data_IF_144431480755
#
_entry.id   IF_144431480755
#
_cell.length_a   1.000
_cell.length_b   1.000
_cell.length_c   1.000
_cell.angle_alpha   90.00
_cell.angle_beta   90.00
_cell.angle_gamma   90.00
#
_symmetry.space_group_name_H-M   'P 1'
#
loop_
_entity.id
_entity.type
_entity.pdbx_description
1 polymer ?
#
# COMPACT_ATOMS: atom_id res chain seq x y z
N UNK A 1 -16.28 -22.83 23.93
CA UNK A 1 -15.76 -22.36 22.75
C UNK A 1 -15.68 -21.07 22.03
N UNK A 2 -17.11 -20.80 23.02
CA UNK A 2 -17.88 -19.18 22.55
C UNK A 2 -16.67 -18.03 22.99
N UNK A 3 -16.01 -18.25 24.41
CA UNK A 3 -14.98 -17.37 24.48
C UNK A 3 -13.41 -17.23 23.46
N UNK A 4 -13.46 -17.95 22.88
CA UNK A 4 -12.06 -17.97 21.98
C UNK A 4 -12.10 -17.89 20.71
N UNK A 5 -13.39 -17.91 20.24
CA UNK A 5 -13.23 -16.67 19.02
C UNK A 5 -14.12 -15.03 19.13
N UNK A 6 -14.28 -14.91 19.97
CA UNK A 6 -14.59 -13.56 20.64
C UNK A 6 -13.34 -12.70 20.57
N UNK A 7 -12.27 -13.62 21.85
CA UNK A 7 -10.93 -13.57 21.93
C UNK A 7 -10.33 -13.07 20.34
N UNK A 8 -9.99 -13.97 19.74
CA UNK A 8 -9.32 -13.98 18.49
C UNK A 8 -9.87 -12.63 17.29
N UNK A 9 -11.55 -12.73 17.50
CA UNK A 9 -11.68 -11.25 16.60
C UNK A 9 -10.96 -10.20 17.50
N UNK A 10 -11.32 -9.75 18.81
CA UNK A 10 -10.82 -8.10 18.99
C UNK A 10 -9.38 -8.02 18.95
N UNK A 11 -8.44 -9.34 19.46
CA UNK A 11 -7.19 -9.21 19.49
C UNK A 11 -7.00 -8.74 17.95
N UNK A 12 -7.50 -9.59 16.87
CA UNK A 12 -6.82 -9.36 15.26
C UNK A 12 -7.27 -7.71 14.78
N UNK A 13 -8.73 -7.74 15.46
CA UNK A 13 -9.02 -5.90 15.26
C UNK A 13 -8.36 -4.77 16.04
N UNK A 14 -7.47 -5.30 17.33
CA UNK A 14 -6.52 -4.17 18.07
C UNK A 14 -5.25 -4.37 17.63
N UNK A 15 -4.61 -5.38 17.41
CA UNK A 15 -3.52 -5.78 16.29
C UNK A 15 -3.24 -5.01 14.93
N UNK A 16 -4.37 -5.22 14.09
CA UNK A 16 -3.95 -5.15 12.84
C UNK A 16 -4.56 -3.22 12.26
N UNK A 17 -4.96 -2.89 13.50
CA UNK A 17 -5.54 -1.45 13.85
C UNK A 17 -4.11 -0.89 14.27
N UNK A 18 -3.78 -1.42 15.18
CA UNK A 18 -2.50 -0.97 15.45
C UNK A 18 -1.18 -0.92 14.76
N UNK A 19 -0.80 -2.03 14.02
CA UNK A 19 -0.16 -1.96 12.65
C UNK A 19 -0.63 -0.79 11.60
N UNK A 20 -1.83 -0.73 11.66
CA UNK A 20 -1.74 1.02 10.05
C UNK A 20 -1.29 1.86 10.67
N UNK A 21 -1.83 2.13 12.16
CA UNK A 21 -1.35 3.51 13.09
C UNK A 21 -0.22 3.80 12.83
N UNK A 22 0.66 2.55 13.24
CA UNK A 22 1.99 2.57 13.28
C UNK A 22 3.15 3.16 11.83
N UNK A 23 2.53 1.94 10.82
CA UNK A 23 2.95 2.21 9.03
C UNK A 23 2.32 3.72 8.98
N UNK A 24 0.96 3.71 9.18
CA UNK A 24 0.96 5.37 8.60
C UNK A 24 1.39 6.31 9.09
N UNK A 25 2.01 6.26 10.34
CA UNK A 25 2.82 6.97 11.22
C UNK A 25 4.29 7.10 10.74
N UNK A 26 4.74 5.68 10.17
CA UNK A 26 6.33 5.50 10.15
C UNK A 26 6.60 5.61 8.74
N UNK A 27 5.56 6.31 7.92
CA UNK A 27 6.30 6.60 6.19
C UNK A 27 7.01 7.63 6.38
N UNK A 28 8.70 7.45 5.86
CA UNK A 28 9.74 8.16 5.99
C UNK A 28 9.21 9.59 6.08
N UNK A 29 9.42 10.45 7.09
CA UNK A 29 9.25 11.48 6.97
C UNK A 29 10.41 12.57 6.62
N UNK A 30 11.58 11.59 6.16
CA UNK A 30 13.33 12.14 5.85
C UNK A 30 13.54 11.75 4.69
N UNK A 31 13.65 12.36 3.51
CA UNK A 31 14.10 11.91 2.20
C UNK A 31 13.13 11.85 1.52
N UNK A 32 12.71 12.27 0.40
CA UNK A 32 11.51 11.98 -0.78
C UNK A 32 10.97 10.93 -0.69
N UNK A 33 9.75 11.29 -0.23
CA UNK A 33 8.78 10.13 0.19
C UNK A 33 8.61 9.33 -1.01
N UNK A 34 9.09 8.29 -0.53
CA UNK A 34 8.92 7.31 -1.93
C UNK A 34 7.67 6.51 -2.06
N UNK A 35 6.69 7.24 -1.61
CA UNK A 35 4.95 7.01 -2.12
C UNK A 35 4.85 8.44 -2.76
N UNK A 36 5.31 9.27 -2.70
CA UNK A 36 5.26 10.56 -3.40
C UNK A 36 4.91 10.09 -4.79
N UNK A 37 3.84 9.81 -5.27
CA UNK A 37 3.48 8.77 -6.76
C UNK A 37 2.44 9.73 -7.62
N UNK A 38 2.85 11.46 -7.50
CA UNK A 38 2.21 11.73 -9.07
C UNK A 38 2.22 10.83 -10.01
N UNK A 39 1.36 10.82 -10.81
CA UNK A 39 0.67 9.59 -11.88
C UNK A 39 1.59 10.50 -12.84
N UNK A 40 2.50 11.21 -13.27
CA UNK A 40 3.13 11.56 -14.30
C UNK A 40 4.32 10.77 -14.55
N UNK A 41 4.47 10.18 -16.11
CA UNK A 41 5.31 9.58 -16.39
C UNK A 41 6.78 9.92 -16.63
N UNK A 42 6.52 11.47 -16.36
CA UNK A 42 7.58 12.11 -16.85
C UNK A 42 8.71 11.85 -15.42
N UNK A 43 8.10 12.27 -14.15
CA UNK A 43 8.62 12.37 -12.66
C UNK A 43 8.85 10.44 -12.54
N UNK A 44 9.01 9.86 -13.04
CA UNK A 44 9.18 8.46 -12.65
C UNK A 44 10.78 8.22 -12.20
N UNK A 45 11.87 9.37 -12.87
CA UNK A 45 12.84 9.67 -12.81
C UNK A 45 13.16 9.91 -11.14
N UNK A 46 12.13 11.41 -10.44
CA UNK A 46 12.13 11.68 -8.94
C UNK A 46 11.74 10.28 -8.23
N UNK A 47 11.00 9.64 -8.61
CA UNK A 47 10.29 8.61 -8.10
C UNK A 47 11.77 7.16 -7.51
N UNK A 48 12.10 6.90 -8.56
CA UNK A 48 13.55 6.35 -8.89
C UNK A 48 14.13 7.08 -7.76
N UNK A 49 14.54 8.19 -8.03
CA UNK A 49 15.87 8.43 -7.49
C UNK A 49 15.80 8.38 -6.37
N UNK A 50 14.57 9.23 -5.56
CA UNK A 50 13.55 9.07 -3.80
C UNK A 50 14.18 7.32 -3.40
N UNK A 51 13.84 6.27 -4.29
CA UNK A 51 14.09 5.01 -4.16
C UNK A 51 15.15 4.29 -4.00
N UNK A 52 16.07 4.77 -4.78
CA UNK A 52 17.76 4.63 -4.92
C UNK A 52 17.97 4.83 -3.44
N UNK A 53 18.98 3.39 -3.03
CA UNK A 53 19.83 3.59 -1.63
C UNK A 53 18.43 3.44 -0.41
N UNK A 54 17.21 3.24 -0.56
CA UNK A 54 16.12 2.65 0.33
C UNK A 54 15.60 1.74 -0.26
N UNK A 55 16.03 0.38 -1.05
CA UNK A 55 15.48 -0.24 -1.42
C UNK A 55 14.98 -1.71 -0.44
N UNK A 56 15.50 -1.33 0.69
CA UNK A 56 15.54 -2.89 1.91
C UNK A 56 14.27 -2.32 2.90
N UNK A 57 14.19 -0.27 2.68
CA UNK A 57 13.37 -0.12 3.83
C UNK A 57 11.62 -0.28 2.50
N UNK A 58 11.97 -0.14 1.25
CA UNK A 58 10.46 -0.55 0.87
C UNK A 58 10.29 -1.76 0.89
N UNK A 59 11.05 -2.65 1.24
CA UNK A 59 10.57 -4.31 1.01
C UNK A 59 10.17 -4.78 2.36
N UNK A 60 10.76 -3.92 3.49
CA UNK A 60 10.28 -4.34 5.07
C UNK A 60 8.87 -3.97 4.78
N UNK A 61 8.80 -2.49 4.30
CA UNK A 61 7.81 -2.13 4.67
C UNK A 61 6.38 -2.52 4.06
N UNK A 62 6.69 -3.00 2.60
CA UNK A 62 5.51 -3.47 2.05
C UNK A 62 5.25 -4.99 2.39
N UNK A 63 6.09 -5.57 3.34
CA UNK A 63 6.01 -7.25 3.74
C UNK A 63 5.25 -6.62 5.06
N UNK A 64 5.23 -6.26 5.69
CA UNK A 64 4.63 -5.46 7.04
C UNK A 64 3.10 -5.19 6.84
N UNK A 65 3.19 -4.36 5.53
CA UNK A 65 2.23 -3.81 5.46
C UNK A 65 1.08 -4.65 4.87
N UNK A 66 1.63 -6.01 4.21
CA UNK A 66 0.69 -7.16 4.18
C UNK A 66 0.31 -7.75 4.87
N UNK A 67 1.41 -8.25 6.05
CA UNK A 67 1.12 -9.04 7.29
C UNK A 67 -0.02 -8.31 8.06
N UNK A 68 -0.53 -6.67 7.90
CA UNK A 68 -1.41 -5.73 8.81
C UNK A 68 -2.40 -5.83 7.78
N UNK A 69 -2.46 -5.92 6.51
CA UNK A 69 -3.65 -5.78 5.79
C UNK A 69 -4.62 -7.59 5.87
N UNK A 70 -3.81 -8.78 6.02
CA UNK A 70 -4.00 -10.12 6.51
C UNK A 70 -5.17 -9.92 8.24
N UNK A 71 -4.56 -9.26 8.59
CA UNK A 71 -5.10 -9.31 10.06
C UNK A 71 -6.42 -8.95 9.79
N UNK A 72 -6.71 -8.18 9.35
CA UNK A 72 -8.49 -6.73 9.08
C UNK A 72 -9.42 -8.27 9.08
N UNK A 73 -9.04 -8.71 7.83
CA UNK A 73 -10.76 -9.83 7.74
C UNK A 73 -10.69 -10.63 8.92
N UNK A 74 -9.46 -11.28 9.33
CA UNK A 74 -9.41 -12.24 10.26
C UNK A 74 -10.75 -11.52 11.73
N UNK A 75 -10.24 -10.19 11.87
CA UNK A 75 -11.06 -9.57 12.62
C UNK A 75 -12.60 -9.30 12.29
N UNK A 76 -12.81 -9.41 11.24
CA UNK A 76 -13.97 -9.26 10.45
C UNK A 76 -14.77 -10.38 10.61
N UNK A 77 -14.00 -11.50 10.38
CA UNK A 77 -14.94 -12.72 10.36
C UNK A 77 -15.80 -13.10 11.55
N UNK A 78 -15.32 -12.40 13.05
CA UNK A 78 -15.71 -12.17 14.34
C UNK A 78 -17.39 -11.61 13.94
N UNK A 79 -16.84 -10.71 13.63
CA UNK A 79 -18.17 -9.19 13.37
C UNK A 79 -18.97 -9.86 13.04
N UNK A 80 -19.04 -10.83 11.56
CA UNK A 80 -19.75 -11.55 10.90
C UNK A 80 -20.54 -12.44 11.58
N UNK A 81 -20.10 -13.01 12.07
CA UNK A 81 -20.64 -14.67 13.17
C UNK A 81 -21.67 -14.15 14.65
N UNK A 82 -20.48 -12.66 14.68
CA UNK A 82 -21.94 -11.44 15.60
C UNK A 82 -23.47 -11.31 15.21
N UNK A 83 -23.05 -10.72 13.95
CA UNK A 83 -24.62 -10.44 13.31
C UNK A 83 -24.82 -11.73 12.46
N UNK A 84 -24.50 -12.87 12.42
CA UNK A 84 -25.34 -13.75 11.95
C UNK A 84 -26.64 -14.54 12.70
N UNK A 85 -26.31 -13.65 14.62
CA UNK A 85 -27.57 -14.06 15.20
C UNK A 85 -28.97 -13.21 14.57
N UNK A 86 -28.96 -12.26 13.90
CA UNK A 86 -30.11 -11.22 13.53
C UNK A 86 -30.43 -11.53 11.77
N UNK A 87 -31.37 -11.24 11.57
CA UNK A 87 -32.34 -11.78 10.29
C UNK A 87 -31.70 -10.37 9.28
N UNK A 88 -30.55 -9.51 9.70
CA UNK A 88 -30.87 -8.44 9.26
C UNK A 88 -28.92 -8.12 8.45
N UNK A 89 -28.41 -9.63 8.20
CA UNK A 89 -27.00 -10.32 7.78
C UNK A 89 -26.42 -9.32 6.45
N UNK A 90 -27.33 -8.98 5.62
CA UNK A 90 -26.76 -8.83 4.34
C UNK A 90 -25.82 -7.75 4.44
N UNK A 91 -25.61 -6.52 4.57
CA UNK A 91 -25.05 -5.04 4.83
C UNK A 91 -24.04 -5.85 5.44
N UNK A 92 -23.84 -7.00 6.41
CA UNK A 92 -22.14 -6.86 7.24
C UNK A 92 -21.69 -7.76 5.95
N UNK A 93 -22.37 -8.73 5.49
CA UNK A 93 -21.51 -9.58 4.64
C UNK A 93 -21.20 -9.18 3.19
N UNK A 94 -21.62 -8.28 2.84
CA UNK A 94 -21.31 -7.01 1.80
C UNK A 94 -20.21 -6.24 1.98
N UNK A 95 -20.26 -6.08 3.00
CA UNK A 95 -18.77 -4.74 3.69
C UNK A 95 -17.73 -6.05 3.69
N UNK A 96 -18.09 -7.00 4.42
CA UNK A 96 -17.02 -8.11 4.39
C UNK A 96 -16.19 -8.44 3.18
N UNK A 97 -17.22 -9.00 2.45
CA UNK A 97 -16.56 -9.12 0.76
C UNK A 97 -15.32 -8.02 0.36
N UNK A 98 -16.35 -7.10 0.53
CA UNK A 98 -15.41 -5.91 -0.18
C UNK A 98 -14.43 -5.80 0.23
N UNK A 99 -14.17 -5.82 1.86
CA UNK A 99 -12.68 -6.00 2.82
C UNK A 99 -12.07 -6.84 2.05
N UNK A 100 -12.25 -8.01 1.82
CA UNK A 100 -11.34 -8.96 1.26
C UNK A 100 -10.90 -8.47 -0.08
N UNK A 101 -11.85 -8.16 -0.74
CA UNK A 101 -11.57 -7.69 -2.29
C UNK A 101 -10.28 -6.76 -2.00
N UNK A 102 -10.38 -5.61 -1.32
CA UNK A 102 -9.54 -4.62 -1.07
C UNK A 102 -8.24 -4.90 -0.56
N UNK A 103 -8.73 -5.70 0.46
CA UNK A 103 -7.07 -6.22 1.14
C UNK A 103 -6.32 -7.17 0.08
N UNK A 104 -6.77 -7.79 -1.10
CA UNK A 104 -6.10 -8.72 -2.18
C UNK A 104 -5.87 -7.51 -2.76
N UNK A 105 -6.13 -6.63 -3.02
CA UNK A 105 -5.65 -5.64 -4.33
C UNK A 105 -4.27 -5.14 -3.22
N UNK A 106 -4.46 -4.58 -2.26
CA UNK A 106 -3.62 -3.75 -1.39
C UNK A 106 -2.57 -5.05 -1.52
N UNK A 107 -2.31 -6.13 -1.38
CA UNK A 107 -1.25 -6.95 -1.47
C UNK A 107 -1.02 -7.11 -2.94
N UNK A 108 -1.65 -6.63 -3.77
CA UNK A 108 -1.10 -6.36 -5.43
C UNK A 108 -0.71 -5.22 -5.28
N UNK A 109 -0.46 -3.97 -4.59
CA UNK A 109 -0.03 -2.61 -4.53
C UNK A 109 1.78 -3.34 -4.05
N UNK A 110 1.69 -4.24 -3.05
CA UNK A 110 2.62 -4.51 -2.11
C UNK A 110 3.19 -5.16 -2.81
N UNK A 111 3.05 -6.18 -3.67
CA UNK A 111 3.68 -7.28 -4.50
C UNK A 111 4.27 -6.11 -6.00
N UNK A 112 3.72 -4.95 -6.12
CA UNK A 112 4.22 -4.05 -7.01
C UNK A 112 5.35 -3.15 -6.60
N UNK A 113 5.19 -2.70 -5.72
CA UNK A 113 6.13 -2.07 -4.74
C UNK A 113 7.58 -2.94 -4.47
N UNK A 114 7.23 -4.37 -4.48
CA UNK A 114 8.56 -5.41 -4.27
C UNK A 114 9.27 -5.72 -5.72
N UNK A 115 8.53 -5.47 -6.63
CA UNK A 115 8.79 -5.45 -8.27
C UNK A 115 9.91 -4.66 -8.19
N UNK A 116 8.36 -3.50 -8.21
CA UNK A 116 9.61 -2.28 -8.52
C UNK A 116 11.09 -1.86 -7.93
N UNK A 117 11.06 -2.40 -6.39
CA UNK A 117 12.47 -2.02 -5.43
C UNK A 117 13.05 -2.83 -6.33
N UNK A 118 13.01 -4.26 -6.84
CA UNK A 118 13.67 -5.06 -7.83
C UNK A 118 14.51 -4.19 -9.32
N UNK A 119 13.73 -3.49 -9.57
CA UNK A 119 13.97 -2.81 -10.65
C UNK A 119 15.07 -1.81 -10.80
N UNK A 120 14.73 -0.87 -9.49
CA UNK A 120 15.55 0.22 -9.34
C UNK A 120 17.23 -0.92 -8.69
N UNK A 121 17.03 -2.02 -8.39
CA UNK A 121 17.74 -2.70 -7.43
C UNK A 121 19.16 -2.72 -9.41
N UNK A 122 18.47 -2.94 -10.54
CA UNK A 122 18.66 -3.45 -11.87
C UNK A 122 19.17 -1.98 -12.54
N UNK A 123 18.64 -0.82 -11.91
CA UNK A 123 19.05 0.34 -12.51
C UNK A 123 20.46 1.07 -11.59
N UNK A 124 20.51 0.69 -10.77
CA UNK A 124 21.99 1.16 -9.73
C UNK A 124 22.63 0.37 -10.18
N UNK A 125 22.63 -0.86 -10.29
CA UNK A 125 23.68 -2.12 -11.16
C UNK A 125 24.21 -1.46 -12.55
N UNK A 126 23.25 -1.24 -13.08
CA UNK A 126 23.64 -0.76 -14.84
C UNK A 126 24.08 0.49 -14.53
N UNK A 127 23.82 1.72 -13.81
CA UNK A 127 24.43 2.45 -13.03
C UNK A 127 25.96 2.53 -12.92
N UNK A 128 26.20 1.72 -12.55
CA UNK A 128 27.58 1.30 -11.15
C UNK A 128 28.52 0.82 -13.28
N UNK A 129 27.99 -0.21 -13.54
CA UNK A 129 28.84 -0.53 -15.13
C UNK A 129 28.55 0.28 -15.58
N UNK A 130 27.72 1.38 -16.36
CA UNK A 130 27.57 2.50 -17.00
C UNK A 130 29.12 3.57 -16.40
N UNK A 131 29.01 3.72 -15.42
CA UNK A 131 30.02 4.68 -14.78
C UNK A 131 31.38 4.08 -14.97
N UNK A 132 31.64 2.75 -14.74
CA UNK A 132 32.66 1.83 -14.84
C UNK A 132 33.24 1.69 -16.66
N UNK A 133 32.57 1.19 -17.19
CA UNK A 133 32.41 1.40 -18.90
C UNK A 133 33.12 3.12 -19.48
N UNK A 134 32.31 4.15 -18.92
CA UNK A 134 33.23 5.21 -19.58
C UNK A 134 34.16 5.43 -18.47
N UNK A 135 34.24 5.10 -17.66
CA UNK A 135 36.03 5.71 -16.99
C UNK A 135 36.57 4.87 -17.72
N UNK A 136 36.62 3.62 -18.25
CA UNK A 136 37.64 2.76 -18.93
C UNK A 136 37.54 3.31 -20.43
N UNK A 137 36.75 3.96 -21.28
CA UNK A 137 36.56 4.18 -22.41
C UNK A 137 37.28 5.85 -21.90
N UNK A 138 37.40 6.22 -21.10
CA UNK A 138 37.93 7.39 -21.04
C UNK A 138 39.70 7.09 -21.38
N UNK A 139 40.16 6.16 -20.55
CA UNK A 139 41.44 5.57 -20.73
C UNK A 139 41.70 5.09 -21.75
N UNK A 140 40.85 3.87 -22.41
CA UNK A 140 41.23 3.95 -23.69
C UNK A 140 41.32 4.69 -24.79
N UNK A 141 40.92 6.32 -24.82
CA UNK A 141 40.63 7.02 -25.38
C UNK A 141 41.92 7.63 -25.08
N UNK A 142 42.47 7.96 -23.68
CA UNK A 142 43.63 8.82 -23.31
C UNK A 142 45.10 7.69 -24.03
N UNK A 143 44.48 6.54 -24.08
CA UNK A 143 46.00 5.34 -24.51
C UNK A 143 46.03 5.25 -26.29
N UNK A 144 44.67 6.35 -26.79
CA UNK A 144 44.88 5.86 -28.49
C UNK A 144 44.54 4.44 -29.11
N UNK A 145 44.06 3.52 -28.05
CA UNK A 145 43.03 1.83 -28.81
C UNK A 145 41.86 2.50 -29.10
N UNK A 146 42.07 2.78 -30.50
CA UNK A 146 40.63 2.75 -31.24
C UNK A 146 39.56 1.94 -31.25
N UNK A 147 40.70 0.65 -31.03
CA UNK A 147 39.32 -0.61 -31.49
C UNK A 147 38.68 -0.92 -29.97
N UNK A 148 39.74 -0.73 -28.81
CA UNK A 148 39.01 -0.80 -27.54
C UNK A 148 38.04 0.21 -27.09
N UNK A 149 38.28 1.31 -28.09
CA UNK A 149 37.12 2.49 -27.44
C UNK A 149 35.63 2.52 -28.39
N UNK A 150 36.20 1.82 -29.72
CA UNK A 150 34.81 1.15 -30.09
C UNK A 150 33.98 0.14 -29.58
N UNK A 151 34.56 -1.29 -29.13
CA UNK A 151 34.35 -1.63 -27.71
C UNK A 151 33.00 -1.17 -26.93
N UNK A 152 34.05 -0.50 -26.51
CA UNK A 152 33.31 0.10 -24.91
C UNK A 152 32.05 1.12 -25.22
N UNK A 153 32.20 2.03 -26.60
CA UNK A 153 31.38 2.67 -27.28
C UNK A 153 30.09 1.94 -27.06
N UNK A 154 29.93 0.55 -28.18
CA UNK A 154 29.39 -0.36 -28.31
C UNK A 154 28.50 -0.82 -27.33
N UNK A 155 29.18 -1.26 -25.58
CA UNK A 155 29.11 -1.64 -24.52
C UNK A 155 28.27 -0.41 -23.69
N UNK A 156 28.32 0.93 -23.39
CA UNK A 156 27.94 1.77 -23.45
C UNK A 156 26.67 1.98 -23.66
N UNK A 157 26.20 1.88 -25.43
CA UNK A 157 25.03 2.34 -25.83
C UNK A 157 24.21 1.08 -25.14
N UNK A 158 24.67 0.25 -25.29
CA UNK A 158 23.91 -1.09 -25.15
C UNK A 158 22.98 -1.16 -23.83
N UNK A 159 23.94 -0.68 -22.19
CA UNK A 159 23.94 -0.40 -21.09
C UNK A 159 22.84 0.86 -21.18
N UNK A 160 22.93 2.09 -22.05
CA UNK A 160 21.85 2.66 -21.80
C UNK A 160 20.77 2.35 -22.67
N UNK A 161 20.57 1.57 -23.37
CA UNK A 161 19.26 0.95 -24.13
C UNK A 161 18.55 -0.15 -22.93
N UNK A 162 19.75 -0.83 -22.22
CA UNK A 162 18.93 -1.29 -20.76
C UNK A 162 18.59 -0.62 -20.14
N UNK A 163 18.93 0.37 -19.31
CA UNK A 163 18.33 1.50 -18.74
C UNK A 163 17.47 2.18 -18.98
N UNK A 164 17.25 2.61 -20.15
CA UNK A 164 16.06 3.05 -21.12
C UNK A 164 15.04 2.30 -20.58
N UNK A 165 15.00 0.81 -20.55
CA UNK A 165 14.04 -0.16 -20.52
C UNK A 165 13.74 -0.59 -19.21
N UNK A 166 14.37 -0.66 -18.73
CA UNK A 166 14.34 -0.70 -16.70
C UNK A 166 13.54 0.51 -16.61
N UNK A 167 13.68 2.04 -16.59
CA UNK A 167 12.80 3.10 -16.12
C UNK A 167 11.89 2.42 -16.81
N UNK A 168 11.39 2.33 -18.42
CA UNK A 168 10.03 2.18 -18.43
C UNK A 168 9.36 1.21 -17.79
N UNK A 169 9.72 0.16 -17.35
CA UNK A 169 9.40 -0.83 -16.21
C UNK A 169 9.36 -0.85 -15.34
N UNK A 170 9.86 0.52 -14.69
CA UNK A 170 9.83 0.97 -13.51
C UNK A 170 8.19 1.70 -13.42
N UNK A 171 8.58 2.80 -14.33
CA UNK A 171 7.26 3.55 -14.42
C UNK A 171 5.53 2.55 -14.66
N UNK A 172 5.74 1.72 -15.27
CA UNK A 172 4.59 0.76 -15.54
C UNK A 172 4.28 -0.06 -14.11
N UNK A 173 5.48 -0.32 -13.71
CA UNK A 173 5.16 -0.71 -12.19
C UNK A 173 4.35 0.25 -10.86
N UNK A 174 4.77 0.95 -11.37
CA UNK A 174 4.38 1.98 -10.18
C UNK A 174 3.19 2.68 -10.60
N UNK A 175 2.54 2.42 -11.68
CA UNK A 175 1.39 2.62 -12.26
C UNK A 175 0.06 1.89 -11.92
N UNK A 176 0.63 0.63 -12.01
CA UNK A 176 -0.27 -0.55 -11.53
C UNK A 176 -0.23 -0.47 -9.80
N UNK A 177 0.69 -0.30 -9.51
CA UNK A 177 0.69 -0.06 -7.72
C UNK A 177 -0.38 0.93 -7.55
N UNK A 178 0.21 2.34 -7.68
CA UNK A 178 -1.15 3.59 -7.94
C UNK A 178 -2.61 3.09 -7.77
N UNK A 179 -2.86 2.36 -9.35
CA UNK A 179 -4.02 2.19 -9.58
C UNK A 179 -4.76 1.20 -8.77
N UNK A 180 -4.11 0.11 -8.49
CA UNK A 180 -4.46 -0.86 -7.35
C UNK A 180 -5.07 -0.18 -6.45
N UNK A 181 -3.73 0.51 -5.39
CA UNK A 181 -4.07 1.17 -4.31
C UNK A 181 -5.16 2.03 -4.33
N UNK A 182 -5.17 2.85 -4.95
CA UNK A 182 -6.32 3.99 -5.25
C UNK A 182 -7.90 2.72 -5.41
N UNK A 183 -8.04 1.51 -6.02
CA UNK A 183 -9.31 1.02 -5.82
C UNK A 183 -9.60 0.23 -4.73
N UNK A 184 -8.70 -0.51 -4.46
CA UNK A 184 -8.31 -1.08 -3.27
C UNK A 184 -8.92 -0.01 -1.68
N UNK A 185 -8.41 0.75 -1.71
CA UNK A 185 -8.52 2.34 -0.83
C UNK A 185 -10.35 2.78 -0.95
N UNK A 186 -10.63 2.68 -2.02
CA UNK A 186 -12.04 3.33 -2.29
C UNK A 186 -12.88 2.42 -1.88
N UNK A 187 -12.79 0.57 -2.73
CA UNK A 187 -13.41 -0.07 -1.74
C UNK A 187 -13.73 -0.82 -0.42
N UNK A 188 -12.15 0.01 -0.11
CA UNK A 188 -12.33 -0.60 1.88
C UNK A 188 -12.86 1.06 2.23
N UNK A 189 -13.34 2.05 1.37
CA UNK A 189 -13.68 3.03 2.53
C UNK A 189 -15.63 2.71 2.21
N UNK A 190 -16.08 2.06 1.48
CA UNK A 190 -17.35 1.34 0.86
C UNK A 190 -17.69 0.28 2.25
N UNK A 191 -16.61 -0.85 1.82
CA UNK A 191 -16.48 -1.64 2.69
C UNK A 191 -16.87 -1.38 4.48
N UNK A 192 -16.11 -0.50 5.19
CA UNK A 192 -16.12 0.20 5.97
C UNK A 192 -17.48 1.45 6.34
N UNK A 193 -18.72 1.59 5.25
CA UNK A 193 -19.84 2.29 5.11
C UNK A 193 -20.75 1.00 5.53
N UNK A 194 -20.45 -0.23 4.34
CA UNK A 194 -21.12 -1.31 4.57
C UNK A 194 -21.76 -2.02 5.95
N UNK A 195 -20.39 -2.02 6.62
CA UNK A 195 -20.08 -2.92 7.80
C UNK A 195 -20.47 -2.14 8.98
N UNK A 196 -20.46 -0.78 8.96
CA UNK A 196 -20.62 0.73 9.72
C UNK A 196 -22.42 0.33 10.07
N UNK A 197 -23.19 0.54 8.29
CA UNK A 197 -24.74 0.19 8.28
C UNK A 197 -25.26 -1.43 8.82
N UNK A 198 -24.33 -2.55 8.54
CA UNK A 198 -24.63 -3.43 8.94
C UNK A 198 -24.87 -3.72 10.71
N UNK A 199 -23.67 -3.14 11.02
CA UNK A 199 -23.44 -3.39 12.21
C UNK A 199 -24.86 -2.92 13.54
N UNK A 200 -25.04 -1.09 12.54
CA UNK A 200 -26.23 -0.57 13.68
C UNK A 200 -27.47 -1.21 13.41
N UNK A 201 -27.46 -2.11 12.71
CA UNK A 201 -28.89 -3.11 12.61
C UNK A 201 -28.65 -4.45 13.43
N UNK A 202 -27.71 -4.53 13.65
CA UNK A 202 -27.16 -5.78 14.75
C UNK A 202 -27.22 -5.24 16.12
N UNK A 203 -27.99 -6.00 17.18
CA UNK A 203 -28.27 -5.39 18.40
C UNK A 203 -26.53 -5.38 19.37
N UNK A 204 -25.85 -6.68 19.09
CA UNK A 204 -24.43 -6.58 20.30
C UNK A 204 -23.92 -5.73 20.00
N UNK A 205 -23.89 -4.88 18.36
CA UNK A 205 -22.88 -3.97 17.64
C UNK A 205 -22.91 -2.97 17.57
N UNK A 206 -24.72 -2.27 17.47
CA UNK A 206 -24.91 -0.98 17.24
C UNK A 206 -24.84 -0.04 18.60
N UNK A 207 -23.47 0.50 18.20
CA UNK A 207 -22.88 1.64 19.19
C UNK A 207 -23.15 3.02 18.56
N UNK A 208 -22.36 3.80 19.05
CA UNK A 208 -21.53 5.34 18.55
C UNK A 208 -20.44 4.74 17.32
N UNK A 209 -19.52 3.64 17.46
CA UNK A 209 -18.37 3.53 16.97
C UNK A 209 -18.95 2.63 15.38
N UNK A 210 -20.19 2.10 15.74
CA UNK A 210 -20.54 1.85 14.35
C UNK A 210 -20.96 2.95 13.10
N UNK A 211 -21.86 3.99 14.10
CA UNK A 211 -22.06 4.95 13.40
C UNK A 211 -21.17 5.89 12.90
N UNK A 212 -20.13 6.22 13.50
CA UNK A 212 -18.63 6.86 13.22
C UNK A 212 -17.77 5.94 11.91
N UNK A 213 -18.26 4.77 12.09
CA UNK A 213 -17.63 3.74 11.29
C UNK A 213 -18.21 4.36 9.78
N UNK A 214 -19.45 4.34 9.85
CA UNK A 214 -20.03 4.63 8.31
C UNK A 214 -20.27 5.93 8.13
N UNK A 215 -20.16 6.73 8.59
CA UNK A 215 -20.08 8.15 8.42
C UNK A 215 -18.63 8.24 8.12
N UNK A 216 -17.44 7.98 8.59
CA UNK A 216 -16.05 8.49 8.14
C UNK A 216 -16.10 7.56 6.82
N UNK A 217 -16.55 6.17 6.88
CA UNK A 217 -16.20 5.53 5.54
C UNK A 217 -16.54 6.18 4.23
N UNK A 218 -18.39 7.21 4.82
CA UNK A 218 -19.22 7.67 3.18
C UNK A 218 -17.82 8.58 2.93
N UNK A 219 -17.50 9.62 4.14
CA UNK A 219 -17.09 10.85 3.98
C UNK A 219 -15.28 10.58 3.27
N UNK A 220 -14.86 9.58 3.63
CA UNK A 220 -13.78 9.01 3.16
C UNK A 220 -13.59 8.93 1.94
N UNK A 221 -14.58 7.75 1.45
CA UNK A 221 -15.11 7.38 -0.23
C UNK A 221 -15.16 9.18 -0.75
N UNK A 222 -16.47 9.73 -0.32
CA UNK A 222 -16.05 10.65 -1.05
C UNK A 222 -15.17 11.45 -1.60
N UNK A 223 -14.57 11.98 -0.32
CA UNK A 223 -13.03 12.32 -0.57
C UNK A 223 -12.00 11.86 -1.28
N UNK A 224 -11.74 11.04 -1.34
CA UNK A 224 -10.78 10.17 -1.97
C UNK A 224 -11.43 9.67 -3.87
N UNK A 225 -12.62 10.23 -3.62
CA UNK A 225 -13.39 10.38 -5.56
C UNK A 225 -12.34 11.84 -6.13
N UNK A 226 -12.68 12.55 -4.92
CA UNK A 226 -12.23 13.86 -5.72
C UNK A 226 -10.70 14.26 -5.64
N UNK A 227 -10.05 13.62 -4.50
CA UNK A 227 -8.79 13.72 -4.31
C UNK A 227 -8.23 12.14 -4.31
N UNK A 228 -7.58 11.90 -5.44
CA UNK A 228 -7.04 10.34 -5.36
C UNK A 228 -5.68 10.47 -4.71
N UNK A 229 -5.51 9.19 -3.97
CA UNK A 229 -4.47 8.77 -3.57
C UNK A 229 -2.74 9.23 -4.33
N UNK A 230 -3.38 9.13 -5.85
CA UNK A 230 -1.97 9.18 -6.16
C UNK A 230 -1.47 10.94 -6.54
N UNK A 231 -2.35 11.48 -5.92
CA UNK A 231 -2.15 13.03 -5.89
C UNK A 231 -1.80 13.13 -4.51
N UNK A 232 -1.00 14.05 -4.27
CA UNK A 232 -0.17 14.89 -2.73
C UNK A 232 -1.65 15.12 -1.87
N UNK A 233 -2.67 15.82 -2.74
CA UNK A 233 -3.66 15.74 -1.06
C UNK A 233 -4.01 14.35 -0.82
N UNK A 234 -4.58 14.14 -2.05
CA UNK A 234 -5.23 12.91 -1.70
C UNK A 234 -4.64 11.87 -0.74
N UNK A 235 -3.09 11.58 -0.82
CA UNK A 235 -2.55 10.69 -0.13
C UNK A 235 -2.64 11.19 1.47
N UNK A 236 -1.97 12.19 1.35
CA UNK A 236 -2.38 12.75 2.78
C UNK A 236 -3.70 13.13 3.58
N UNK A 237 -4.60 13.18 2.63
CA UNK A 237 -6.22 13.09 3.33
C UNK A 237 -6.33 11.69 3.68
N UNK A 238 -6.05 10.51 2.49
CA UNK A 238 -6.16 9.45 2.91
C UNK A 238 -5.21 8.44 3.71
N UNK A 239 -4.35 8.84 4.04
CA UNK A 239 -3.80 8.49 5.36
C UNK A 239 -4.74 9.12 6.43
N UNK A 240 -5.01 10.16 6.63
CA UNK A 240 -5.57 10.56 7.87
C UNK A 240 -7.29 9.78 7.67
N UNK A 241 -7.95 9.68 6.74
CA UNK A 241 -9.08 8.81 6.99
C UNK A 241 -8.45 7.21 7.25
N UNK A 242 -7.45 6.59 6.87
CA UNK A 242 -7.30 5.15 7.29
C UNK A 242 -7.02 5.37 8.55
N UNK A 243 -6.05 6.16 9.23
CA UNK A 243 -5.63 6.13 10.76
C UNK A 243 -7.41 6.77 11.32
N UNK A 244 -8.00 7.16 11.12
CA UNK A 244 -9.06 7.77 11.64
C UNK A 244 -9.83 6.24 11.99
N UNK A 245 -10.20 5.33 10.61
CA UNK A 245 -10.87 3.98 10.62
C UNK A 245 -10.00 3.24 11.60
N UNK A 246 -8.79 3.23 11.59
CA UNK A 246 -7.77 2.06 12.08
C UNK A 246 -8.38 2.27 14.02
N UNK A 247 -8.56 3.61 14.57
CA UNK A 247 -8.76 3.65 15.67
C UNK A 247 -9.95 3.15 15.83
N UNK A 248 -11.15 3.31 15.14
CA UNK A 248 -12.54 3.04 14.92
C UNK A 248 -12.54 1.33 15.55
N UNK A 249 -11.87 0.51 14.50
CA UNK A 249 -11.53 -0.41 14.45
C UNK A 249 -11.19 -1.27 16.23
N UNK A 250 -10.20 -0.58 16.57
CA UNK A 250 -9.47 -0.71 17.62
C UNK A 250 -10.21 -0.94 18.62
N UNK A 251 -10.94 0.50 18.78
CA UNK A 251 -11.87 0.80 19.53
C UNK A 251 -13.13 -0.26 19.48
N UNK A 252 -13.46 -0.97 18.43
CA UNK A 252 -14.76 -2.15 18.10
C UNK A 252 -14.01 -3.43 18.69
N UNK A 253 -12.71 -3.73 18.69
CA UNK A 253 -11.68 -4.49 19.09
C UNK A 253 -11.74 -4.94 20.60
N UNK A 254 -11.77 -3.19 21.07
CA UNK A 254 -11.94 -3.26 22.64
C UNK A 254 -13.13 -3.64 23.50
N UNK A 255 -14.42 -3.42 22.30
CA UNK A 255 -15.69 -3.42 22.72
C UNK A 255 -16.42 -5.06 22.58
N UNK A 256 -15.93 -5.27 21.23
CA UNK A 256 -15.65 -6.84 21.41
C UNK A 256 -15.00 -7.62 22.67
N UNK A 257 -14.05 -7.30 22.57
CA UNK A 257 -13.31 -7.78 23.97
C UNK A 257 -14.09 -8.26 25.13
N UNK A 258 -14.48 -7.13 25.48
CA UNK A 258 -15.52 -6.87 26.81
C UNK A 258 -16.86 -7.69 26.59
N UNK A 259 -17.11 -8.42 25.93
CA UNK A 259 -18.39 -8.73 25.59
C UNK A 259 -18.34 -10.57 25.40
N UNK A 260 -17.24 -10.73 25.54
CA UNK A 260 -16.47 -12.29 26.12
C UNK A 260 -17.06 -12.40 27.94
#
# INVERSE_FOLDING_TARGET
>A
MKSMGLTTTAISLILGSTLIIIFNSLIPVNAANPFDFSFDPSETSKVVDATMGNQVNLRIFSMLLTISTLLIPLGLIGILRLSEKDDKKKLTTWGFVLAIISVTLWAITSGANLAFAGVISGMVSATNELNAAQSALAGATASKNMALVGQMTGAITGLQMAMMSLTITAGTINAIGLASHQIATVIFLLANALLGLGMIQTKPLNNIVSKLLLIVGVIGFVILLIYPVSSEPGYALGGIVLTVLAVLWMIKGIIVYRLK
#
